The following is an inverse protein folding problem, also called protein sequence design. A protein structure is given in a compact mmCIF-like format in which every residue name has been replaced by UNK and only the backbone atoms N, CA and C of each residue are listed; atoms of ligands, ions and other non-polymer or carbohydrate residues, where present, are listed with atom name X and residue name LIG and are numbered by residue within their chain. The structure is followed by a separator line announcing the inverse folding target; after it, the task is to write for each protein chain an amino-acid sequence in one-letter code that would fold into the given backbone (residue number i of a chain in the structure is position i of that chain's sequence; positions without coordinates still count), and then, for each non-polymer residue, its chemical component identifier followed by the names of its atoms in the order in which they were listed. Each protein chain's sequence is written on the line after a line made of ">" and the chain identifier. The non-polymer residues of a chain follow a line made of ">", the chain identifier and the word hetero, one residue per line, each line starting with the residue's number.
data_IF_784962146440
#
_entry.id   IF_784962146440
#
_cell.length_a   1.000
_cell.length_b   1.000
_cell.length_c   1.000
_cell.angle_alpha   90.00
_cell.angle_beta   90.00
_cell.angle_gamma   90.00
#
_symmetry.space_group_name_H-M   'P 1'
#
loop_
_entity.id
_entity.type
_entity.pdbx_description
1 polymer ?
#
# COMPACT_ATOMS: atom_id res chain seq x y z
N UNK A 1 -5.74 8.52 -20.90
CA UNK A 1 -6.34 8.46 -19.25
C UNK A 1 -6.27 9.25 -18.48
N UNK A 2 -4.93 9.90 -17.87
CA UNK A 2 -4.88 10.92 -16.82
C UNK A 2 -4.98 12.39 -17.46
N UNK A 3 -5.09 12.70 -19.07
CA UNK A 3 -5.07 14.15 -19.24
C UNK A 3 -6.44 14.47 -19.27
N UNK A 4 -7.12 13.20 -19.50
CA UNK A 4 -8.67 12.89 -20.11
C UNK A 4 -9.46 13.98 -18.24
N UNK A 5 -8.85 13.28 -17.22
CA UNK A 5 -9.32 13.11 -16.02
C UNK A 5 -9.16 14.41 -14.70
N UNK A 6 -7.60 14.80 -15.37
CA UNK A 6 -7.26 16.20 -15.03
C UNK A 6 -8.45 17.59 -16.48
N UNK A 7 -8.88 17.32 -17.28
CA UNK A 7 -9.98 17.91 -17.77
C UNK A 7 -11.07 18.00 -16.88
N UNK A 8 -11.46 16.53 -16.71
CA UNK A 8 -12.52 16.22 -16.14
C UNK A 8 -12.33 17.01 -14.52
N UNK A 9 -11.81 17.01 -14.02
CA UNK A 9 -11.33 17.71 -12.61
C UNK A 9 -11.50 18.83 -12.69
N UNK A 10 -10.62 19.91 -13.63
CA UNK A 10 -10.69 21.04 -13.76
C UNK A 10 -12.20 21.99 -14.17
N UNK A 11 -12.93 20.67 -15.12
CA UNK A 11 -14.38 20.70 -15.36
C UNK A 11 -15.33 21.73 -13.69
N UNK A 12 -14.69 19.99 -12.93
CA UNK A 12 -15.61 20.19 -11.85
C UNK A 12 -15.38 21.16 -10.90
N UNK A 13 -14.52 21.95 -11.17
CA UNK A 13 -13.98 23.04 -10.03
C UNK A 13 -13.18 22.61 -9.15
N UNK A 14 -12.04 21.99 -9.65
CA UNK A 14 -11.27 21.23 -8.41
C UNK A 14 -10.03 22.00 -8.42
N UNK A 15 -9.32 22.36 -7.23
CA UNK A 15 -8.19 23.40 -6.49
C UNK A 15 -6.93 22.45 -7.46
N UNK A 16 -6.59 23.65 -8.17
CA UNK A 16 -5.35 23.55 -8.58
C UNK A 16 -4.31 22.99 -7.35
N UNK A 17 -4.22 23.37 -6.78
CA UNK A 17 -3.23 21.96 -5.91
C UNK A 17 -3.56 20.26 -5.84
N UNK A 18 -4.85 20.62 -5.96
CA UNK A 18 -5.42 18.94 -6.28
C UNK A 18 -4.99 18.80 -7.16
N UNK A 19 -5.44 19.34 -8.58
CA UNK A 19 -4.74 18.67 -9.85
C UNK A 19 -3.53 18.96 -10.10
N UNK A 20 -2.66 19.45 -9.55
CA UNK A 20 -1.16 18.80 -9.33
C UNK A 20 -0.73 17.43 -8.84
N UNK A 21 -1.52 17.48 -7.62
CA UNK A 21 -1.57 16.16 -6.80
C UNK A 21 -2.08 14.76 -8.08
N UNK A 22 -3.04 15.32 -8.81
CA UNK A 22 -3.68 14.45 -9.66
C UNK A 22 -2.58 13.71 -11.10
N UNK A 23 -2.11 15.16 -11.57
CA UNK A 23 -0.98 15.10 -12.43
C UNK A 23 -0.64 13.78 -12.47
N UNK A 24 -0.03 13.32 -13.71
CA UNK A 24 0.68 11.94 -13.82
C UNK A 24 1.71 12.35 -14.97
N UNK A 25 3.05 12.42 -14.48
CA UNK A 25 4.58 12.90 -15.61
C UNK A 25 5.36 11.43 -15.59
N UNK A 26 5.91 11.62 -16.40
CA UNK A 26 6.73 10.70 -16.44
C UNK A 26 7.80 9.94 -15.23
N UNK A 27 8.79 11.24 -14.59
CA UNK A 27 9.19 11.11 -13.39
C UNK A 27 8.72 10.19 -12.02
N UNK A 28 6.99 10.70 -12.33
CA UNK A 28 6.05 10.00 -11.04
C UNK A 28 6.20 9.04 -11.39
N UNK A 29 5.39 8.72 -12.77
CA UNK A 29 5.66 7.01 -12.89
C UNK A 29 6.59 5.65 -13.07
N UNK A 30 7.90 6.58 -13.26
CA UNK A 30 8.54 6.52 -12.57
C UNK A 30 8.93 6.35 -11.15
N UNK A 31 8.95 6.92 -10.52
CA UNK A 31 9.25 7.33 -8.99
C UNK A 31 7.81 5.78 -8.45
N UNK A 32 7.09 5.64 -9.01
CA UNK A 32 6.10 4.67 -8.49
C UNK A 32 6.60 3.24 -8.82
N UNK A 33 6.81 2.88 -10.34
CA UNK A 33 7.28 1.71 -10.20
C UNK A 33 8.26 1.64 -9.64
N UNK A 34 9.24 2.21 -9.11
CA UNK A 34 10.80 1.76 -8.35
C UNK A 34 9.88 1.60 -7.44
N UNK A 35 9.16 2.74 -6.42
CA UNK A 35 8.46 2.17 -5.13
C UNK A 35 8.12 0.39 -5.22
N UNK A 36 7.34 0.29 -6.04
CA UNK A 36 6.88 -1.29 -6.50
C UNK A 36 7.40 -2.14 -5.53
N UNK A 37 9.28 -1.92 -6.89
CA UNK A 37 10.16 -2.78 -6.90
C UNK A 37 10.82 -2.93 -5.29
N UNK A 38 11.04 -1.63 -4.92
CA UNK A 38 11.20 -1.47 -3.48
C UNK A 38 10.42 -2.37 -2.18
N UNK A 39 9.44 -2.32 -2.52
CA UNK A 39 7.89 -3.20 -2.00
C UNK A 39 8.00 -4.52 -1.82
N UNK A 40 8.60 -5.03 -3.32
CA UNK A 40 8.69 -6.54 -3.58
C UNK A 40 10.30 -6.96 -3.05
N UNK A 41 10.45 -6.47 -2.61
CA UNK A 41 12.37 -7.10 -1.94
C UNK A 41 12.13 -6.70 -0.13
N UNK A 42 10.71 -6.19 0.24
CA UNK A 42 10.49 -6.60 1.85
C UNK A 42 10.82 -7.85 1.87
N UNK A 43 10.83 -7.93 3.20
CA UNK A 43 10.11 -9.33 3.53
C UNK A 43 9.13 -10.06 3.93
N UNK A 44 7.85 -10.37 3.86
CA UNK A 44 6.79 -10.92 3.59
C UNK A 44 6.58 -10.99 5.35
N UNK A 45 5.22 -9.59 5.93
CA UNK A 45 5.02 -9.53 6.92
C UNK A 45 3.94 -10.60 7.27
N UNK A 46 3.51 -11.34 6.66
CA UNK A 46 2.30 -11.89 6.39
C UNK A 46 2.66 -13.64 7.10
N UNK A 47 2.07 -14.07 8.35
CA UNK A 47 2.44 -15.30 8.59
C UNK A 47 3.08 -15.37 9.67
N UNK A 48 4.62 -14.67 10.23
CA UNK A 48 5.43 -14.95 10.69
C UNK A 48 4.79 -15.09 12.51
N UNK A 49 5.07 -15.83 13.26
CA UNK A 49 4.83 -16.87 13.85
C UNK A 49 5.37 -15.67 15.30
N UNK A 50 5.11 -14.48 15.53
CA UNK A 50 5.30 -13.72 16.62
C UNK A 50 5.83 -14.69 17.90
N UNK A 51 5.33 -15.34 18.10
CA UNK A 51 5.96 -16.26 19.56
C UNK A 51 4.95 -17.46 19.69
N UNK A 52 5.36 -18.76 20.15
CA UNK A 52 4.93 -19.45 20.47
C UNK A 52 5.51 -20.47 21.94
N UNK A 53 4.31 -20.95 22.57
CA UNK A 53 5.13 -21.59 24.04
C UNK A 53 3.32 -22.33 24.40
N UNK A 54 4.32 -23.46 25.16
CA UNK A 54 3.16 -24.35 26.01
C UNK A 54 3.03 -23.81 27.35
N UNK A 55 1.78 -24.46 27.46
CA UNK A 55 0.97 -23.99 29.14
C UNK A 55 1.38 -25.41 29.75
N UNK A 56 1.31 -25.12 31.17
CA UNK A 56 1.50 -26.63 31.87
C UNK A 56 0.64 -27.19 31.91
N UNK A 57 -1.00 -27.14 31.38
CA UNK A 57 -2.19 -27.70 31.08
C UNK A 57 -2.04 -27.97 29.75
N UNK A 58 -1.02 -28.23 28.79
CA UNK A 58 -1.17 -29.22 27.31
C UNK A 58 -1.20 -27.84 26.51
N UNK A 59 -1.67 -26.82 26.50
CA UNK A 59 -2.01 -25.73 25.47
C UNK A 59 -1.16 -25.24 24.87
N UNK A 60 -1.22 -25.45 23.39
CA UNK A 60 -0.29 -24.18 22.81
C UNK A 60 -0.71 -22.97 22.25
N UNK A 61 -0.05 -21.89 22.56
CA UNK A 61 -0.53 -20.78 22.28
C UNK A 61 0.53 -20.18 21.25
N UNK A 62 -0.08 -19.62 20.25
CA UNK A 62 0.43 -18.77 18.98
C UNK A 62 0.37 -17.44 18.92
N UNK A 63 0.97 -16.70 18.53
CA UNK A 63 0.70 -15.24 17.83
C UNK A 63 0.80 -15.46 16.47
N UNK A 64 0.11 -14.83 15.73
CA UNK A 64 0.34 -14.67 13.91
C UNK A 64 -0.33 -13.72 13.66
N UNK A 65 0.71 -13.21 13.27
CA UNK A 65 0.28 -11.56 12.34
C UNK A 65 -0.88 -12.48 10.88
N UNK A 66 -1.81 -11.50 11.16
CA UNK A 66 -2.84 -11.86 9.83
C UNK A 66 -3.17 -10.54 9.42
N UNK A 67 -3.62 -10.58 7.68
CA UNK A 67 -3.99 -9.31 7.35
C UNK A 67 -5.45 -9.57 7.32
N UNK A 68 -5.89 -8.27 7.49
CA UNK A 68 -7.66 -7.90 7.94
C UNK A 68 -8.09 -8.00 6.38
N UNK A 69 -8.76 -9.11 6.33
CA UNK A 69 -9.66 -8.55 4.95
C UNK A 69 -10.71 -7.52 4.94
N UNK A 70 -10.39 -5.94 3.73
CA UNK A 70 -11.52 -4.80 3.53
C UNK A 70 -12.19 -5.27 2.86
#
# INVERSE_FOLDING_TARGET
>A
ANRIDLKNAEIKGTPKAMLDRLALDKDRIKAMADGLKEVVNLQDPVGEVVSMWQRPNGLQIGQKKLLLPF
#
